data_IF_654206036247
#
_entry.id   IF_654206036247
#
_cell.length_a   1.000
_cell.length_b   1.000
_cell.length_c   1.000
_cell.angle_alpha   90.00
_cell.angle_beta   90.00
_cell.angle_gamma   90.00
#
_symmetry.space_group_name_H-M   'P 1'
#
loop_
_entity.id
_entity.type
_entity.pdbx_description
1 polymer ?
#
# COMPACT_ATOMS: atom_id res chain seq x y z
N UNK A 1 3.85 16.64 -3.59
CA UNK A 1 2.87 15.45 -4.35
C UNK A 1 2.46 14.96 -3.29
N UNK A 2 1.17 14.07 -3.55
CA UNK A 2 0.56 13.19 -2.86
C UNK A 2 -0.05 11.89 -3.41
N UNK A 3 0.23 10.60 -3.47
CA UNK A 3 -0.12 9.61 -3.82
C UNK A 3 -0.77 8.90 -2.84
N UNK A 4 -1.98 8.15 -3.97
CA UNK A 4 -2.61 7.15 -2.79
C UNK A 4 -2.47 5.27 -3.82
N UNK A 5 -2.54 4.79 -2.86
CA UNK A 5 -2.03 3.48 -3.24
C UNK A 5 -3.14 2.57 -2.59
N UNK A 6 -4.25 2.22 -3.19
CA UNK A 6 -5.12 1.82 -3.11
C UNK A 6 -5.09 0.19 -2.96
N UNK A 7 -5.41 -0.65 -2.42
CA UNK A 7 -5.25 -2.15 -1.72
C UNK A 7 -6.77 -2.59 -1.08
N UNK A 8 -6.85 -3.68 -1.44
CA UNK A 8 -7.66 -4.65 -1.62
C UNK A 8 -7.67 -5.46 -0.83
N UNK A 9 -8.14 -6.78 -0.49
CA UNK A 9 -7.38 -7.95 0.04
C UNK A 9 -7.09 -8.95 -0.37
N UNK A 10 -6.22 -9.61 -0.29
CA UNK A 10 -5.64 -10.51 -1.29
C UNK A 10 -4.32 -9.57 -2.25
N UNK A 11 -3.85 -8.05 -2.31
CA UNK A 11 -3.18 -7.94 -2.40
C UNK A 11 -1.48 -8.78 -2.45
N UNK A 12 -0.71 -7.90 -3.34
CA UNK A 12 0.20 -8.96 -3.62
C UNK A 12 1.71 -7.67 -2.19
N UNK A 13 1.95 -8.28 -1.21
CA UNK A 13 2.95 -7.15 -0.76
C UNK A 13 3.80 -6.99 -0.76
N UNK A 14 4.56 -7.20 -1.38
CA UNK A 14 6.45 -7.02 -2.23
C UNK A 14 5.76 -5.93 -2.80
N UNK A 15 4.79 -5.90 -4.15
CA UNK A 15 4.48 -4.97 -4.91
C UNK A 15 3.75 -3.75 -4.34
N UNK A 16 3.36 -3.37 -3.11
CA UNK A 16 2.56 -2.49 -2.37
C UNK A 16 3.76 -1.80 -2.29
N UNK A 17 4.22 -2.56 -0.85
CA UNK A 17 5.44 -2.22 -0.25
C UNK A 17 7.04 -1.69 -1.03
N UNK A 18 6.62 -2.50 -1.70
CA UNK A 18 8.21 -2.03 -2.61
C UNK A 18 7.98 -0.19 -3.43
N UNK A 19 6.67 -0.08 -3.63
CA UNK A 19 6.35 0.96 -4.23
C UNK A 19 5.89 2.56 -2.89
N UNK A 20 5.67 1.73 -2.10
CA UNK A 20 5.53 2.42 -0.92
C UNK A 20 6.78 3.13 -0.62
N UNK A 21 7.93 2.06 -0.58
CA UNK A 21 9.38 3.07 0.03
C UNK A 21 10.05 3.57 -1.09
N UNK A 22 9.95 3.16 -2.31
CA UNK A 22 10.20 4.09 -3.53
C UNK A 22 10.00 5.57 -3.07
N UNK A 23 8.80 5.73 -3.28
CA UNK A 23 8.22 6.77 -3.00
C UNK A 23 8.35 7.87 -1.62
N UNK A 24 8.42 7.18 -0.80
CA UNK A 24 8.76 7.58 0.94
C UNK A 24 10.35 8.14 0.89
N UNK A 25 11.12 7.43 0.08
CA UNK A 25 12.80 7.64 -0.06
C UNK A 25 12.71 8.98 -1.21
N UNK A 26 11.86 9.10 -2.35
CA UNK A 26 11.48 10.06 -3.10
C UNK A 26 10.87 11.75 -2.26
N UNK A 27 10.64 11.24 -1.15
CA UNK A 27 10.39 12.23 0.28
C UNK A 27 8.61 12.79 -0.80
N UNK A 28 8.01 11.32 -1.57
CA UNK A 28 7.06 11.70 -1.65
C UNK A 28 6.13 11.51 -0.41
N UNK A 29 4.57 12.17 -0.50
CA UNK A 29 3.40 11.44 0.55
C UNK A 29 2.58 10.68 -0.17
N UNK A 30 3.00 8.82 0.22
CA UNK A 30 2.21 7.92 0.42
C UNK A 30 1.70 7.77 0.73
N UNK A 31 0.03 7.36 0.73
CA UNK A 31 -1.03 7.14 1.70
C UNK A 31 -1.31 5.73 1.10
N UNK A 32 -1.09 5.21 1.89
CA UNK A 32 -2.00 3.61 1.82
C UNK A 32 -3.19 3.66 2.04
N UNK A 33 -4.45 3.75 1.45
CA UNK A 33 -5.86 3.61 1.04
C UNK A 33 -6.25 1.84 0.87
N UNK A 34 -7.35 1.47 2.03
CA UNK A 34 -8.09 0.31 1.87
C UNK A 34 -9.00 0.77 1.00
N UNK A 35 -8.98 -0.22 0.12
CA UNK A 35 -10.82 -0.04 -1.07
C UNK A 35 -12.35 -0.19 -0.26
N UNK A 36 -12.07 -1.46 0.34
CA UNK A 36 -13.33 -1.73 1.04
C UNK A 36 -13.40 -1.50 2.72
N UNK A 37 -12.12 -1.07 3.54
CA UNK A 37 -11.98 -1.23 4.85
C UNK A 37 -10.61 -0.88 5.19
N UNK A 38 -10.28 -0.08 6.46
CA UNK A 38 -9.21 0.57 6.69
C UNK A 38 -7.74 -1.02 6.70
N UNK A 39 -8.16 -1.44 7.46
CA UNK A 39 -7.46 -3.09 7.55
C UNK A 39 -7.69 -3.62 6.26
N UNK A 40 -6.77 -4.15 5.37
CA UNK A 40 -6.68 -5.00 4.49
C UNK A 40 -5.65 -6.21 4.25
N UNK A 41 -5.73 -7.23 4.56
CA UNK A 41 -5.09 -8.52 4.71
C UNK A 41 -4.50 -8.73 3.06
N UNK A 42 -3.03 -8.89 2.76
CA UNK A 42 -2.13 -9.19 1.87
C UNK A 42 -2.75 -10.72 1.53
N UNK A 43 -2.28 -11.34 0.51
CA UNK A 43 -2.15 -13.24 0.04
C UNK A 43 -1.45 -13.79 1.06
N UNK A 44 -0.64 -13.56 1.50
CA UNK A 44 -0.09 -14.13 2.81
C UNK A 44 -0.26 -13.79 4.00
N UNK A 45 -1.23 -13.44 4.46
CA UNK A 45 -1.76 -12.70 5.78
C UNK A 45 -0.73 -11.59 6.31
N UNK A 46 -0.40 -10.81 5.88
CA UNK A 46 0.09 -9.28 6.55
C UNK A 46 -0.65 -8.68 6.21
N UNK A 47 -1.08 -7.93 7.08
CA UNK A 47 -2.13 -6.89 7.46
C UNK A 47 -1.35 -5.21 7.81
#
# INVERSE_FOLDING_TARGET
MKVAIILANGFEEIEAVSLIDILRRAEIDAVSVGLDKKCVCGAHGIE
#
